data_IF_628270927432
#
_entry.id   IF_628270927432
#
_cell.length_a   1.000
_cell.length_b   1.000
_cell.length_c   1.000
_cell.angle_alpha   90.00
_cell.angle_beta   90.00
_cell.angle_gamma   90.00
#
_symmetry.space_group_name_H-M   'P 1'
#
loop_
_entity.id
_entity.type
_entity.pdbx_description
1 polymer ?
#
# COMPACT_ATOMS: atom_id res chain seq x y z
N UNK A 1 -9.52 -17.60 -1.04
CA UNK A 1 -9.79 -15.79 -1.19
C UNK A 1 -8.30 -15.81 -1.66
N UNK A 2 -8.38 -15.33 -2.63
CA UNK A 2 -6.78 -14.23 -2.97
C UNK A 2 -7.61 -12.83 -2.21
N UNK A 3 -6.55 -12.19 -1.37
CA UNK A 3 -6.96 -10.84 -1.03
C UNK A 3 -7.48 -10.59 0.21
N UNK A 4 -8.22 -11.92 0.75
CA UNK A 4 -8.67 -11.97 1.90
C UNK A 4 -7.75 -11.84 3.68
N UNK A 5 -7.98 -11.34 4.77
CA UNK A 5 -7.35 -11.38 5.82
C UNK A 5 -7.68 -12.47 6.39
N UNK A 6 -6.46 -13.09 6.92
CA UNK A 6 -6.02 -14.57 7.66
C UNK A 6 -6.72 -14.13 9.24
N UNK A 7 -7.79 -15.02 9.47
CA UNK A 7 -7.44 -14.62 11.07
C UNK A 7 -6.70 -14.25 11.85
N UNK A 8 -6.91 -13.51 13.08
CA UNK A 8 -5.83 -12.98 13.31
C UNK A 8 -4.65 -14.02 14.49
N UNK A 9 -5.67 -14.95 15.04
CA UNK A 9 -4.98 -16.26 15.79
C UNK A 9 -4.26 -17.11 14.64
N UNK A 10 -4.64 -17.64 13.78
CA UNK A 10 -4.11 -17.80 12.68
C UNK A 10 -2.96 -16.82 12.39
N UNK A 11 -2.94 -16.11 11.94
CA UNK A 11 -1.72 -15.44 11.62
C UNK A 11 -0.92 -15.17 12.98
N UNK A 12 -0.98 -15.33 14.01
CA UNK A 12 -0.12 -15.30 14.98
C UNK A 12 0.93 -16.33 14.93
N UNK A 13 -0.09 -17.16 15.21
CA UNK A 13 0.55 -18.94 15.24
C UNK A 13 1.41 -18.89 13.78
N UNK A 14 1.55 -18.33 12.52
CA UNK A 14 2.15 -18.57 11.49
C UNK A 14 3.54 -17.60 11.90
N UNK A 15 3.42 -16.26 12.54
CA UNK A 15 4.05 -15.39 12.78
C UNK A 15 5.29 -16.18 13.42
N UNK A 16 4.91 -16.88 14.64
CA UNK A 16 5.74 -17.23 16.11
C UNK A 16 6.66 -18.93 15.13
N UNK A 17 6.19 -19.14 13.59
CA UNK A 17 7.12 -20.14 13.08
C UNK A 17 8.53 -19.45 12.62
N UNK A 18 9.28 -19.56 13.42
CA UNK A 18 11.08 -18.63 13.12
C UNK A 18 11.82 -19.55 12.35
N UNK A 19 11.14 -21.01 11.61
CA UNK A 19 11.96 -21.45 10.90
C UNK A 19 11.24 -22.66 10.30
N UNK A 20 11.60 -23.56 9.13
CA UNK A 20 10.76 -24.26 8.26
C UNK A 20 10.46 -25.40 9.16
N UNK A 21 9.31 -25.75 8.83
CA UNK A 21 8.39 -26.66 9.94
C UNK A 21 7.79 -27.40 8.71
N UNK A 22 7.95 -28.77 8.73
CA UNK A 22 7.25 -30.19 7.90
C UNK A 22 6.56 -30.90 8.54
N UNK A 23 5.55 -31.13 8.28
CA UNK A 23 4.26 -32.47 8.39
C UNK A 23 3.41 -31.97 9.62
N UNK A 24 3.26 -30.32 9.41
CA UNK A 24 2.05 -29.97 10.52
C UNK A 24 1.38 -30.31 10.07
N UNK A 25 0.27 -30.26 11.40
CA UNK A 25 -1.12 -31.04 11.29
C UNK A 25 -1.47 -29.45 11.28
N UNK A 26 -2.53 -29.67 10.63
CA UNK A 26 -3.49 -28.29 10.47
C UNK A 26 -4.50 -27.96 11.63
N UNK A 27 -4.75 -28.91 12.33
CA UNK A 27 -5.33 -28.66 13.51
C UNK A 27 -4.65 -28.04 14.87
N UNK A 28 -3.43 -28.19 14.28
CA UNK A 28 -2.26 -27.24 15.63
C UNK A 28 -2.44 -26.14 14.85
N UNK A 29 -2.13 -25.73 14.09
CA UNK A 29 -2.66 -24.45 13.64
C UNK A 29 -4.30 -23.89 13.70
N UNK A 30 -4.96 -24.13 14.11
CA UNK A 30 -6.50 -24.06 14.40
C UNK A 30 -7.59 -23.98 13.21
N UNK A 31 -7.12 -24.48 12.14
CA UNK A 31 -8.08 -25.57 11.19
C UNK A 31 -9.18 -26.63 11.84
N UNK A 32 -10.48 -26.80 11.47
CA UNK A 32 -11.01 -27.48 12.20
C UNK A 32 -10.83 -28.92 12.63
N UNK A 33 -10.79 -29.36 12.80
CA UNK A 33 -10.94 -31.01 13.41
C UNK A 33 -11.02 -31.69 12.01
N UNK A 34 -12.04 -31.65 11.65
CA UNK A 34 -12.92 -32.54 10.66
C UNK A 34 -11.82 -32.85 9.54
N UNK A 35 -10.99 -31.64 9.12
CA UNK A 35 -9.97 -31.95 7.83
C UNK A 35 -8.39 -31.81 8.48
N UNK A 36 -8.49 -31.26 9.77
CA UNK A 36 -7.02 -31.04 9.82
C UNK A 36 -6.32 -32.30 10.25
N UNK A 37 -6.92 -33.27 10.01
CA UNK A 37 -5.83 -34.58 10.41
C UNK A 37 -5.46 -35.43 8.98
N UNK A 38 -6.25 -34.95 7.78
CA UNK A 38 -6.03 -35.30 6.67
C UNK A 38 -4.47 -34.63 5.69
N UNK A 39 -4.41 -33.53 6.60
CA UNK A 39 -3.58 -32.70 5.87
C UNK A 39 -2.36 -32.60 6.71
N UNK A 40 -1.10 -32.50 5.74
CA UNK A 40 0.35 -32.02 6.51
C UNK A 40 0.54 -30.84 5.46
N UNK A 41 1.41 -29.83 6.33
CA UNK A 41 1.71 -28.44 5.92
C UNK A 41 3.54 -28.45 5.92
N UNK A 42 3.59 -28.16 4.76
CA UNK A 42 5.05 -26.77 5.29
C UNK A 42 4.64 -25.59 5.86
N UNK A 43 5.00 -25.17 6.42
CA UNK A 43 5.31 -23.91 7.06
C UNK A 43 6.40 -23.11 7.16
N UNK A 44 6.80 -22.19 5.98
CA UNK A 44 8.57 -21.30 6.00
C UNK A 44 8.36 -20.12 5.88
N UNK A 45 8.70 -19.55 6.75
CA UNK A 45 9.23 -17.59 7.35
C UNK A 45 9.96 -17.80 5.75
N UNK A 46 8.90 -16.24 5.50
CA UNK A 46 10.10 -15.71 4.16
C UNK A 46 10.52 -14.59 4.90
N UNK A 47 11.82 -14.81 4.71
CA UNK A 47 12.60 -13.43 6.21
C UNK A 47 13.71 -12.97 5.03
N UNK A 48 13.72 -11.98 4.70
CA UNK A 48 15.00 -11.01 3.89
C UNK A 48 15.58 -10.19 4.56
N UNK A 49 16.42 -10.36 4.71
CA UNK A 49 18.13 -9.70 5.24
C UNK A 49 17.74 -9.03 7.07
N UNK A 50 16.90 -10.55 7.60
CA UNK A 50 16.31 -10.23 9.10
C UNK A 50 14.84 -9.48 9.08
N UNK A 51 14.38 -9.39 7.92
CA UNK A 51 12.78 -9.00 7.91
C UNK A 51 11.87 -9.86 7.46
N UNK A 52 11.41 -10.35 8.10
CA UNK A 52 9.76 -11.28 8.17
C UNK A 52 8.93 -10.34 7.36
N UNK A 53 9.06 -10.82 5.90
CA UNK A 53 7.64 -10.23 4.81
C UNK A 53 6.79 -11.03 4.54
N UNK A 54 6.70 -12.50 5.40
CA UNK A 54 5.45 -13.10 5.63
C UNK A 54 5.57 -14.86 5.70
N UNK A 55 4.59 -15.62 5.39
CA UNK A 55 4.76 -17.03 5.42
C UNK A 55 4.68 -17.76 4.42
N UNK A 56 5.06 -18.59 3.78
CA UNK A 56 4.86 -19.58 3.01
C UNK A 56 4.15 -21.19 3.94
N UNK A 57 2.88 -21.13 3.46
CA UNK A 57 2.12 -22.40 3.67
C UNK A 57 1.94 -23.06 2.72
N UNK A 58 2.22 -24.17 2.10
CA UNK A 58 1.71 -25.24 1.63
C UNK A 58 1.48 -26.89 2.42
N UNK A 59 0.26 -26.92 1.69
CA UNK A 59 -0.08 -28.15 2.41
C UNK A 59 -1.22 -29.56 1.22
N UNK A 60 -1.05 -30.43 1.62
CA UNK A 60 -1.48 -31.65 1.06
C UNK A 60 -1.68 -32.85 1.85
N UNK A 61 -2.85 -33.66 0.93
CA UNK A 61 -3.65 -34.98 1.91
C UNK A 61 -2.82 -35.93 1.44
N UNK A 62 -2.67 -36.67 3.05
CA UNK A 62 -2.19 -38.02 2.95
C UNK A 62 -0.65 -38.20 2.67
N UNK A 63 -0.46 -37.09 2.32
CA UNK A 63 1.25 -37.76 2.13
C UNK A 63 2.28 -36.34 3.02
N UNK A 64 3.32 -37.41 3.29
CA UNK A 64 4.30 -36.38 4.55
C UNK A 64 5.08 -35.74 3.32
N UNK A 65 6.19 -34.33 4.20
CA UNK A 65 6.64 -33.99 3.08
C UNK A 65 7.71 -33.98 3.61
N UNK A 66 8.97 -34.51 2.43
CA UNK A 66 10.20 -35.09 2.31
C UNK A 66 11.50 -33.94 2.45
N UNK A 67 12.60 -34.15 2.50
CA UNK A 67 13.68 -33.53 2.48
C UNK A 67 13.67 -32.50 1.08
N UNK A 68 13.77 -32.73 -0.09
CA UNK A 68 13.36 -31.73 -1.63
C UNK A 68 12.42 -30.77 -0.92
N UNK A 69 11.21 -31.65 -0.34
CA UNK A 69 10.21 -30.07 -0.64
C UNK A 69 10.80 -29.22 0.47
N UNK A 70 10.86 -29.38 1.33
CA UNK A 70 11.46 -28.25 2.31
C UNK A 70 12.61 -27.54 1.82
N UNK A 71 13.52 -27.84 0.95
CA UNK A 71 14.41 -26.90 0.17
C UNK A 71 13.52 -26.72 -0.93
N UNK A 72 13.28 -26.90 -1.17
CA UNK A 72 12.02 -26.32 -2.50
C UNK A 72 11.52 -25.34 -1.69
N UNK A 73 10.63 -25.47 -0.81
CA UNK A 73 10.19 -24.49 -0.23
C UNK A 73 11.06 -23.60 0.17
N UNK A 74 12.24 -23.80 1.05
CA UNK A 74 12.75 -22.73 1.67
C UNK A 74 13.78 -21.76 0.50
N UNK A 75 13.85 -22.50 -0.76
CA UNK A 75 14.17 -22.13 -2.02
C UNK A 75 13.09 -21.15 -2.66
N UNK A 76 11.95 -21.60 -2.16
CA UNK A 76 11.16 -20.57 -3.11
C UNK A 76 10.36 -19.40 -2.29
N UNK A 77 10.53 -19.39 -0.90
CA UNK A 77 10.39 -18.50 -0.02
C UNK A 77 11.92 -17.49 0.50
N UNK A 78 12.78 -17.78 -0.78
CA UNK A 78 14.10 -16.67 -1.11
C UNK A 78 13.56 -16.05 -2.11
N UNK A 79 13.17 -16.54 -2.94
CA UNK A 79 12.31 -16.12 -4.38
C UNK A 79 11.60 -15.43 -4.22
N UNK A 80 10.22 -15.52 -3.44
CA UNK A 80 9.36 -14.67 -3.38
C UNK A 80 9.14 -13.83 -2.54
N UNK A 81 10.44 -14.16 -1.39
CA UNK A 81 11.02 -12.92 -0.16
C UNK A 81 11.58 -11.64 -1.31
N UNK A 82 12.74 -11.76 -1.89
CA UNK A 82 13.32 -10.88 -2.73
C UNK A 82 12.61 -10.16 -3.78
N UNK A 83 11.68 -10.63 -4.48
CA UNK A 83 10.25 -10.29 -4.85
C UNK A 83 9.66 -9.19 -4.28
N UNK A 84 9.17 -9.70 -3.03
CA UNK A 84 8.45 -8.84 -1.95
C UNK A 84 8.90 -7.71 -1.75
N UNK A 85 10.44 -7.88 -1.36
CA UNK A 85 11.05 -7.09 -0.45
C UNK A 85 11.57 -5.88 -1.84
N UNK A 86 11.38 -6.05 -2.89
CA UNK A 86 11.45 -4.88 -4.37
C UNK A 86 10.47 -4.46 -4.44
N UNK A 87 8.95 -4.99 -4.46
CA UNK A 87 8.07 -4.22 -4.53
C UNK A 87 7.86 -3.27 -3.69
N UNK A 88 7.78 -3.71 -2.09
CA UNK A 88 8.14 -2.70 -0.71
C UNK A 88 8.80 -1.29 -0.98
N UNK A 89 9.96 -1.54 -2.12
CA UNK A 89 11.13 -0.50 -1.93
C UNK A 89 10.53 0.21 -3.12
N UNK A 90 10.18 0.05 -4.21
CA UNK A 90 9.19 0.39 -5.40
C UNK A 90 7.93 0.88 -5.08
N UNK A 91 7.29 0.65 -4.11
CA UNK A 91 6.28 1.46 -3.94
C UNK A 91 6.67 2.69 -2.33
N UNK A 92 7.50 2.30 -1.50
CA UNK A 92 8.37 3.28 -1.28
C UNK A 92 8.78 4.49 -1.50
N UNK A 93 9.60 4.04 -3.16
CA UNK A 93 10.16 5.36 -3.77
C UNK A 93 9.54 5.74 -4.55
N UNK A 94 8.18 5.26 -5.21
CA UNK A 94 7.23 5.86 -5.50
C UNK A 94 6.48 7.22 -4.85
N UNK A 95 6.28 6.70 -3.56
CA UNK A 95 5.65 7.97 -2.75
C UNK A 95 6.47 8.68 -1.95
N UNK A 96 7.62 8.37 -1.94
CA UNK A 96 8.62 10.05 -1.54
C UNK A 96 8.68 10.39 -3.17
N UNK A 97 8.74 10.06 -3.97
CA UNK A 97 8.74 10.87 -5.13
C UNK A 97 7.66 12.00 -5.52
N UNK A 98 6.83 11.21 -5.11
CA UNK A 98 5.10 11.88 -4.47
C UNK A 98 5.37 13.12 -3.65
N UNK A 99 5.80 12.93 -2.54
CA UNK A 99 6.24 13.66 -1.45
C UNK A 99 7.41 14.70 -1.74
N UNK A 100 8.28 14.53 -2.49
CA UNK A 100 9.51 15.41 -3.12
C UNK A 100 8.81 16.25 -4.07
N UNK A 101 7.64 16.01 -5.26
CA UNK A 101 6.85 17.05 -5.67
C UNK A 101 6.12 17.60 -5.28
N UNK A 102 5.30 17.29 -4.33
CA UNK A 102 4.41 18.33 -3.70
C UNK A 102 5.23 18.96 -2.68
N UNK A 103 6.58 19.10 -2.28
CA UNK A 103 7.28 20.01 -1.59
C UNK A 103 7.77 20.76 -2.10
N UNK A 104 8.50 20.58 -3.52
CA UNK A 104 8.90 21.34 -4.42
C UNK A 104 7.72 22.25 -4.98
N UNK A 105 6.57 21.91 -5.18
CA UNK A 105 5.60 22.99 -5.59
C UNK A 105 4.71 23.54 -4.58
N UNK A 106 4.99 23.27 -3.30
CA UNK A 106 4.48 23.99 -1.97
C UNK A 106 6.06 25.00 -2.42
N UNK A 107 6.60 25.23 -2.35
CA UNK A 107 8.14 26.01 -2.00
C UNK A 107 8.19 27.11 -3.17
N UNK A 108 6.86 26.96 -3.97
CA UNK A 108 7.13 27.94 -5.10
C UNK A 108 6.10 29.16 -4.88
N UNK A 109 5.12 28.48 -3.86
CA UNK A 109 3.90 29.48 -4.09
C UNK A 109 4.31 30.77 -2.98
N UNK A 110 3.79 31.79 -2.78
CA UNK A 110 3.70 33.00 -1.96
C UNK A 110 2.87 32.46 -0.97
N UNK A 111 2.82 33.45 0.35
CA UNK A 111 1.79 32.62 1.15
C UNK A 111 0.11 32.93 1.03
N UNK A 112 -0.31 34.11 0.25
CA UNK A 112 -1.40 33.65 0.00
C UNK A 112 -2.15 32.63 -1.10
N UNK A 113 -0.83 31.92 -1.53
CA UNK A 113 -1.57 31.23 -2.96
C UNK A 113 -1.42 29.69 -2.15
N UNK A 114 -0.50 29.97 -1.07
CA UNK A 114 -0.24 28.54 0.01
C UNK A 114 -1.56 28.82 0.76
N UNK A 115 -2.24 29.50 1.28
CA UNK A 115 -3.35 29.60 2.11
C UNK A 115 -4.37 29.45 0.99
N UNK A 116 -4.51 29.86 -0.58
CA UNK A 116 -5.90 29.27 -1.56
C UNK A 116 -5.82 27.62 -1.70
N UNK A 117 -4.26 27.51 -2.00
CA UNK A 117 -4.20 25.77 -1.97
C UNK A 117 -5.10 25.27 -1.19
N UNK A 118 -4.58 25.62 0.39
CA UNK A 118 -5.44 24.99 2.00
C UNK A 118 -6.47 24.84 1.75
N UNK A 119 -7.24 25.89 1.32
CA UNK A 119 -8.50 26.38 1.04
C UNK A 119 -9.19 25.54 -0.05
N UNK A 120 -8.72 25.32 -1.07
CA UNK A 120 -9.24 24.58 -2.08
C UNK A 120 -9.03 23.27 -1.82
N UNK A 121 -7.95 22.38 -0.98
CA UNK A 121 -8.00 21.09 -0.35
C UNK A 121 -9.25 20.93 0.36
N UNK A 122 -9.68 21.86 1.08
CA UNK A 122 -10.36 21.70 2.23
C UNK A 122 -11.88 21.53 1.24
N UNK A 123 -12.40 21.92 0.04
CA UNK A 123 -13.49 21.92 -0.29
C UNK A 123 -13.59 20.85 -1.29
N UNK A 124 -12.49 20.15 -1.33
CA UNK A 124 -12.44 19.19 -2.38
C UNK A 124 -13.06 17.93 -1.43
N UNK A 125 -14.17 17.08 -1.77
CA UNK A 125 -14.63 15.85 -1.59
C UNK A 125 -13.76 14.70 -1.77
N UNK A 126 -12.70 14.35 -1.30
CA UNK A 126 -11.87 13.18 -1.80
C UNK A 126 -10.60 14.23 -2.78
N UNK A 127 -10.56 13.43 -4.07
CA UNK A 127 -9.49 13.60 -4.89
C UNK A 127 -9.99 14.67 -6.12
N UNK A 128 -11.16 14.49 -6.16
CA UNK A 128 -11.80 15.54 -7.52
C UNK A 128 -13.01 16.64 -6.74
N UNK A 129 -12.95 17.48 -7.63
CA UNK A 129 -14.01 18.46 -7.09
C UNK A 129 -14.00 19.38 -7.95
N UNK A 130 -15.94 20.11 -8.32
CA UNK A 130 -15.99 21.52 -9.16
C UNK A 130 -15.60 22.61 -8.19
N UNK A 131 -14.81 23.78 -8.74
CA UNK A 131 -14.40 24.77 -7.55
C UNK A 131 -14.81 26.01 -8.45
N UNK A 132 -15.20 26.99 -7.99
CA UNK A 132 -15.42 28.51 -8.14
C UNK A 132 -14.73 29.40 -7.58
N UNK A 133 -13.72 29.58 -8.33
CA UNK A 133 -12.31 30.49 -7.76
C UNK A 133 -12.54 31.77 -7.46
N UNK A 134 -13.85 32.17 -7.92
CA UNK A 134 -14.41 33.61 -7.52
C UNK A 134 -15.07 33.32 -6.08
N UNK A 135 -15.37 32.60 -5.94
CA UNK A 135 -16.22 32.35 -4.54
C UNK A 135 -15.16 31.79 -3.47
N UNK A 136 -14.39 31.11 -4.05
CA UNK A 136 -12.98 30.76 -3.04
C UNK A 136 -12.57 32.14 -2.58
N UNK A 137 -12.35 33.16 -3.39
CA UNK A 137 -11.37 34.51 -3.04
C UNK A 137 -12.46 35.40 -2.75
N UNK A 138 -13.62 35.24 -2.81
CA UNK A 138 -14.55 36.59 -1.82
C UNK A 138 -14.60 35.50 -0.37
N UNK A 139 -14.51 34.38 -0.06
CA UNK A 139 -14.71 33.70 1.07
C UNK A 139 -13.14 34.13 1.94
N UNK A 140 -12.23 34.33 1.61
CA UNK A 140 -10.93 34.18 2.19
C UNK A 140 -10.06 35.50 2.25
N UNK A 141 -10.88 36.36 1.73
CA UNK A 141 -10.31 37.79 1.08
C UNK A 141 -9.17 37.73 0.52
N UNK A 142 -8.96 36.86 -0.70
CA UNK A 142 -7.98 37.36 -1.03
C UNK A 142 -8.40 37.33 -3.00
N UNK A 143 -7.49 37.59 -4.13
CA UNK A 143 -8.25 37.96 -5.29
C UNK A 143 -8.35 36.49 -6.01
N UNK A 144 -8.97 36.66 -6.80
CA UNK A 144 -9.32 35.30 -7.89
C UNK A 144 -7.55 35.18 -8.60
N UNK A 145 -7.11 35.75 -9.19
CA UNK A 145 -5.95 35.53 -9.16
C UNK A 145 -5.15 34.84 -8.95
N UNK A 146 -5.22 35.53 -7.57
CA UNK A 146 -4.12 34.25 -6.97
C UNK A 146 -4.63 33.18 -6.58
N UNK A 147 -5.79 32.55 -6.53
CA UNK A 147 -5.99 31.24 -6.75
C UNK A 147 -6.04 30.88 -7.91
N UNK A 148 -6.21 31.53 -9.27
CA UNK A 148 -6.03 30.70 -10.27
C UNK A 148 -3.76 30.46 -10.65
N UNK A 149 -3.32 31.65 -10.16
CA UNK A 149 -1.91 31.32 -10.45
C UNK A 149 -1.18 29.76 -9.17
N UNK A 150 -1.71 30.19 -7.88
CA UNK A 150 -1.71 28.39 -7.06
C UNK A 150 -1.82 27.59 -7.46
N UNK A 151 -3.09 27.64 -8.42
CA UNK A 151 -3.57 26.25 -9.04
C UNK A 151 -2.66 25.76 -10.21
N UNK A 152 -2.56 26.99 -10.87
CA UNK A 152 -1.52 26.74 -11.90
C UNK A 152 0.08 26.14 -11.89
N UNK A 153 0.37 26.78 -10.77
CA UNK A 153 1.91 25.85 -10.27
C UNK A 153 1.62 24.72 -9.79
N UNK A 154 0.53 24.21 -9.20
CA UNK A 154 0.42 22.52 -8.71
C UNK A 154 0.38 21.94 -10.51
N UNK A 155 -0.52 22.44 -10.94
CA UNK A 155 -0.86 21.96 -12.28
C UNK A 155 0.59 21.92 -13.28
N UNK A 156 1.54 22.60 -12.96
CA UNK A 156 2.59 22.43 -14.12
C UNK A 156 3.73 21.66 -13.00
N UNK A 157 3.52 21.78 -11.79
CA UNK A 157 3.93 20.64 -10.92
C UNK A 157 3.59 19.18 -10.99
N UNK A 158 2.58 19.22 -11.85
CA UNK A 158 1.98 17.51 -12.00
C UNK A 158 1.35 17.18 -10.79
N UNK A 159 0.83 18.37 -9.58
CA UNK A 159 0.06 18.46 -8.50
C UNK A 159 -1.08 17.67 -8.67
N UNK A 160 -1.92 18.14 -9.56
CA UNK A 160 -3.17 18.40 -9.91
C UNK A 160 -3.48 18.61 -11.65
N UNK A 161 -4.67 17.90 -11.96
CA UNK A 161 -5.41 18.38 -13.25
C UNK A 161 -6.25 19.06 -13.10
N UNK A 162 -5.99 20.45 -13.78
CA UNK A 162 -7.35 21.08 -13.94
C UNK A 162 -7.96 21.24 -14.74
N UNK A 163 -9.02 21.18 -15.24
CA UNK A 163 -10.30 21.67 -16.73
C UNK A 163 -11.09 22.82 -16.56
N UNK A 164 -10.95 24.02 -17.04
CA UNK A 164 -12.18 24.96 -17.21
C UNK A 164 -13.25 24.56 -17.65
N UNK A 165 -14.02 24.41 -17.17
CA UNK A 165 -15.65 24.31 -17.70
C UNK A 165 -16.01 25.88 -17.71
N UNK A 166 -15.44 26.12 -19.36
CA UNK A 166 -15.80 27.07 -19.86
C UNK A 166 -17.64 27.42 -19.72
N UNK A 167 -18.07 28.28 -19.20
CA UNK A 167 -19.50 28.72 -19.30
C UNK A 167 -19.43 29.21 -21.14
N UNK A 168 -20.06 28.44 -21.80
CA UNK A 168 -20.72 28.92 -23.26
C UNK A 168 -22.00 29.78 -22.83
N UNK A 169 -21.64 31.14 -22.71
CA UNK A 169 -22.71 32.17 -22.85
C UNK A 169 -23.22 32.14 -23.62
#
# INVERSE_FOLDING_TARGET
>A
NIGSFADHMLNERLLSVLSTKENVNLATLGFSQENGDKYQAIVTPIEIAGERLGTLFIYREHTGYGIDDIILSEYGTTVVGLEMLRSVNEESAEENRKKQIVKSAISTLSYSELEAIVHIFRELDGNEGVLVASKIADRIGITRSVIVNALRKFESAGVIESRSSGMKG
#
